data_IF_515780417652
#
_entry.id   IF_515780417652
#
_cell.length_a   1.000
_cell.length_b   1.000
_cell.length_c   1.000
_cell.angle_alpha   90.00
_cell.angle_beta   90.00
_cell.angle_gamma   90.00
#
_symmetry.space_group_name_H-M   'P 1'
#
loop_
_entity.id
_entity.type
_entity.pdbx_description
1 polymer ?
#
# COMPACT_ATOMS: atom_id res chain seq x y z
N UNK A 1 64.93 -14.14 38.89
CA UNK A 1 64.66 -13.85 37.63
C UNK A 1 63.15 -13.88 37.49
N UNK A 2 62.85 -12.87 37.67
CA UNK A 2 61.38 -12.70 37.26
C UNK A 2 60.34 -12.60 36.22
N UNK A 3 59.56 -13.28 35.64
CA UNK A 3 59.24 -13.44 34.68
C UNK A 3 57.37 -13.73 34.64
N UNK A 4 57.00 -12.47 34.29
CA UNK A 4 55.81 -11.48 33.74
C UNK A 4 54.62 -12.18 33.36
N UNK A 5 53.99 -11.45 33.73
CA UNK A 5 52.43 -11.58 33.39
C UNK A 5 51.89 -10.97 32.29
N UNK A 6 51.55 -11.53 31.04
CA UNK A 6 50.61 -10.63 30.11
C UNK A 6 49.15 -10.40 30.91
N UNK A 7 49.11 -9.34 31.07
CA UNK A 7 47.06 -8.83 30.78
C UNK A 7 46.87 -9.11 29.22
N UNK A 8 45.90 -10.16 29.04
CA UNK A 8 44.83 -10.33 28.13
C UNK A 8 43.51 -9.59 28.56
N UNK A 9 42.86 -8.80 28.03
CA UNK A 9 41.70 -7.70 28.20
C UNK A 9 40.33 -9.11 27.68
N UNK A 10 39.41 -9.21 28.06
CA UNK A 10 38.56 -9.76 27.65
C UNK A 10 37.51 -9.03 26.31
N UNK A 11 37.84 -9.43 25.13
CA UNK A 11 37.40 -9.03 23.86
C UNK A 11 36.18 -10.13 23.72
N UNK A 12 35.09 -9.52 23.43
CA UNK A 12 33.59 -9.92 22.99
C UNK A 12 32.85 -10.95 23.06
N UNK A 13 31.62 -11.05 23.82
CA UNK A 13 30.34 -11.10 23.22
C UNK A 13 29.10 -10.52 23.43
N UNK A 14 29.26 -9.38 23.18
CA UNK A 14 27.38 -8.76 22.59
C UNK A 14 26.68 -10.08 22.01
N UNK A 15 25.80 -10.49 22.87
CA UNK A 15 24.80 -11.51 22.59
C UNK A 15 24.00 -10.10 21.32
N UNK A 16 23.24 -11.24 20.71
CA UNK A 16 22.50 -10.51 19.58
C UNK A 16 21.43 -10.00 20.47
N UNK A 17 21.65 -8.04 20.42
CA UNK A 17 20.44 -7.80 21.17
C UNK A 17 19.14 -8.40 20.82
N UNK A 18 18.42 -8.85 22.04
CA UNK A 18 17.26 -8.87 22.02
C UNK A 18 15.89 -8.32 21.13
N UNK A 19 15.71 -8.33 20.36
CA UNK A 19 14.84 -8.23 19.47
C UNK A 19 13.91 -7.03 20.02
N UNK A 20 13.74 -5.68 19.96
CA UNK A 20 12.89 -4.95 20.59
C UNK A 20 11.67 -5.06 19.71
N UNK A 21 10.81 -6.19 20.36
CA UNK A 21 9.48 -6.36 19.91
C UNK A 21 8.88 -4.98 19.46
N UNK A 22 7.95 -4.95 18.72
CA UNK A 22 7.37 -3.93 18.41
C UNK A 22 6.90 -2.95 19.41
N UNK A 23 7.17 -1.42 19.65
CA UNK A 23 7.22 -1.10 20.97
C UNK A 23 5.46 -0.60 21.15
N UNK A 24 4.71 -1.30 22.15
CA UNK A 24 3.24 -1.13 22.00
C UNK A 24 2.89 -0.05 21.78
N UNK A 25 1.79 0.55 21.38
CA UNK A 25 1.47 1.43 21.09
C UNK A 25 -0.16 2.03 21.01
N UNK A 26 -0.90 2.30 21.65
CA UNK A 26 -2.46 2.16 20.96
C UNK A 26 -2.69 3.54 20.08
N UNK A 27 -3.75 3.93 19.99
CA UNK A 27 -4.50 3.64 18.68
C UNK A 27 -5.57 4.70 18.55
N UNK A 28 -5.75 5.86 18.37
CA UNK A 28 -6.90 6.72 18.70
C UNK A 28 -7.05 7.18 17.48
N UNK A 29 -8.24 6.61 16.50
CA UNK A 29 -8.98 7.37 14.89
C UNK A 29 -10.21 8.06 15.87
N UNK A 30 -10.28 9.81 15.06
CA UNK A 30 -11.39 10.42 15.28
C UNK A 30 -12.51 9.82 14.16
N UNK A 31 -13.03 9.25 14.12
CA UNK A 31 -14.12 9.39 12.94
C UNK A 31 -15.33 9.95 13.02
N UNK A 32 -15.52 11.09 14.10
CA UNK A 32 -16.19 12.26 14.17
C UNK A 32 -16.28 13.23 14.01
N UNK A 33 -17.54 13.88 13.09
CA UNK A 33 -17.67 15.11 12.52
C UNK A 33 -19.04 15.20 11.91
N UNK A 34 -19.68 16.22 11.32
CA UNK A 34 -20.95 16.16 10.80
C UNK A 34 -20.75 16.35 9.49
N UNK A 35 -19.64 15.84 8.90
CA UNK A 35 -19.30 15.89 7.49
C UNK A 35 -20.33 16.92 6.47
N UNK A 36 -20.24 18.09 6.89
CA UNK A 36 -21.29 19.22 6.45
C UNK A 36 -20.59 19.35 5.06
N UNK A 37 -19.47 19.17 4.61
CA UNK A 37 -18.68 19.77 3.09
C UNK A 37 -19.34 18.74 2.89
N UNK A 38 -19.35 17.60 2.93
CA UNK A 38 -20.05 16.55 1.81
C UNK A 38 -21.61 16.28 1.90
N UNK A 39 -21.99 17.34 2.63
CA UNK A 39 -23.62 17.14 2.32
C UNK A 39 -24.32 15.84 3.22
N UNK A 40 -23.50 15.95 4.78
CA UNK A 40 -23.86 14.94 5.55
C UNK A 40 -23.92 13.49 5.25
N UNK A 41 -22.86 12.96 3.70
CA UNK A 41 -22.45 11.75 4.27
C UNK A 41 -21.51 11.19 5.01
N UNK A 42 -21.78 10.22 4.91
CA UNK A 42 -20.81 9.22 6.37
C UNK A 42 -19.89 9.37 5.97
N UNK A 43 -19.24 10.41 6.21
CA UNK A 43 -17.53 9.93 5.48
C UNK A 43 -16.20 9.03 6.30
N UNK A 44 -16.64 8.64 7.23
CA UNK A 44 -15.74 7.56 7.19
C UNK A 44 -16.05 6.18 6.15
N UNK A 45 -17.44 6.38 5.72
CA UNK A 45 -17.88 5.19 5.44
C UNK A 45 -18.16 5.62 3.56
N UNK A 46 -16.71 6.86 3.45
CA UNK A 46 -16.45 6.41 1.53
C UNK A 46 -15.96 6.09 1.14
N UNK A 47 -16.05 5.10 0.22
CA UNK A 47 -14.91 4.17 -0.21
C UNK A 47 -13.96 5.27 -1.38
N UNK A 48 -12.50 4.60 -1.27
CA UNK A 48 -11.59 4.74 -1.99
C UNK A 48 -10.90 3.62 -2.10
N UNK A 49 -10.61 3.37 -3.89
CA UNK A 49 -10.22 2.42 -4.18
C UNK A 49 -10.85 1.02 -3.39
N UNK A 50 -12.13 1.01 -3.48
CA UNK A 50 -13.23 0.11 -3.33
C UNK A 50 -13.41 -0.50 -1.30
N UNK A 51 -12.42 0.32 -0.49
CA UNK A 51 -12.42 0.61 0.46
C UNK A 51 -12.99 1.48 1.66
N UNK A 52 -13.62 1.55 2.48
CA UNK A 52 -14.03 2.58 3.28
C UNK A 52 -12.74 3.15 3.51
N UNK A 53 -12.70 4.37 4.07
CA UNK A 53 -11.82 5.41 4.42
C UNK A 53 -11.38 4.76 6.21
N UNK A 54 -11.97 4.87 6.93
CA UNK A 54 -11.54 4.24 8.08
C UNK A 54 -11.26 2.91 7.65
N UNK A 55 -11.39 2.15 7.46
CA UNK A 55 -10.78 0.74 6.94
C UNK A 55 -9.39 0.92 6.77
N UNK A 56 -8.76 1.99 5.96
CA UNK A 56 -7.48 2.29 5.22
C UNK A 56 -7.07 2.09 6.74
N UNK A 57 -7.35 3.72 7.36
CA UNK A 57 -6.95 3.83 8.57
C UNK A 57 -6.71 3.14 9.32
N UNK A 58 -7.58 1.79 9.48
CA UNK A 58 -7.20 1.08 10.69
C UNK A 58 -6.35 -0.33 10.38
N UNK A 59 -6.18 0.02 8.99
CA UNK A 59 -5.22 -0.97 8.41
C UNK A 59 -3.76 -0.57 8.67
N UNK A 60 -3.46 0.73 8.78
CA UNK A 60 -2.31 1.02 8.91
C UNK A 60 -1.52 0.95 10.67
N UNK A 61 -2.78 0.77 10.98
CA UNK A 61 -2.58 0.50 12.94
C UNK A 61 -2.74 -0.92 12.98
N UNK A 62 -2.52 -1.62 12.52
CA UNK A 62 -2.34 -3.55 12.59
C UNK A 62 -1.30 -3.54 14.14
N UNK A 63 -0.48 -3.26 14.18
CA UNK A 63 0.70 -3.08 15.46
C UNK A 63 0.05 -2.67 16.87
N UNK A 64 -0.96 -1.58 16.40
CA UNK A 64 -1.47 -0.99 18.12
C UNK A 64 -1.93 -2.45 18.76
N UNK A 65 -1.87 -2.05 20.19
CA UNK A 65 -2.56 -3.05 20.87
C UNK A 65 -3.69 -3.00 20.88
N UNK A 66 -4.25 -1.49 21.07
CA UNK A 66 -5.77 -1.23 21.37
C UNK A 66 -6.12 -0.54 20.29
N UNK A 67 -7.33 -0.49 19.50
CA UNK A 67 -7.64 0.56 18.60
C UNK A 67 -8.93 1.32 19.09
N UNK A 68 -8.99 2.56 19.48
CA UNK A 68 -10.04 3.17 19.82
C UNK A 68 -10.66 3.89 18.57
N UNK A 69 -11.39 3.84 18.14
CA UNK A 69 -12.87 4.69 17.04
C UNK A 69 -13.68 5.42 17.90
N UNK A 70 -13.69 6.74 18.33
CA UNK A 70 -14.42 7.32 18.40
C UNK A 70 -15.09 8.07 17.76
N UNK A 71 -16.30 7.31 17.30
CA UNK A 71 -17.93 7.94 16.72
C UNK A 71 -18.68 6.64 16.96
N UNK A 72 -20.02 6.61 16.43
CA UNK A 72 -21.19 6.12 16.73
C UNK A 72 -20.70 4.36 16.03
N UNK A 73 -21.04 3.39 16.58
CA UNK A 73 -20.74 1.97 15.98
C UNK A 73 -20.82 1.97 14.92
N UNK A 74 -20.12 1.23 13.90
CA UNK A 74 -20.46 0.44 12.77
C UNK A 74 -19.44 -0.54 12.32
N UNK A 75 -19.89 -1.29 11.30
CA UNK A 75 -19.00 -2.40 10.64
C UNK A 75 -17.87 -1.83 10.51
N UNK A 76 -16.66 -2.97 10.62
CA UNK A 76 -15.38 -2.47 10.43
C UNK A 76 -14.54 -3.63 10.09
N UNK A 77 -13.56 -3.70 9.06
CA UNK A 77 -12.54 -4.56 8.94
C UNK A 77 -11.98 -5.62 9.92
N UNK A 78 -11.72 -4.83 10.93
CA UNK A 78 -11.56 -5.71 12.08
C UNK A 78 -11.79 -5.70 13.16
N UNK A 79 -11.69 -5.70 14.91
CA UNK A 79 -12.62 -5.21 15.98
C UNK A 79 -11.77 -3.74 16.15
N UNK A 80 -12.29 -3.16 17.07
CA UNK A 80 -12.22 -1.39 17.31
C UNK A 80 -12.61 -1.81 18.94
N UNK A 81 -12.60 -0.79 19.88
CA UNK A 81 -12.89 -0.40 20.38
C UNK A 81 -13.85 0.95 20.44
N UNK A 82 -15.14 0.97 20.33
CA UNK A 82 -16.02 2.26 20.45
C UNK A 82 -16.09 3.16 21.45
N UNK A 83 -15.60 4.55 21.09
CA UNK A 83 -15.53 5.73 22.59
C UNK A 83 -16.27 6.62 21.39
N UNK A 84 -17.02 8.05 22.53
CA UNK A 84 -17.92 8.94 21.83
C UNK A 84 -17.24 9.73 22.88
N UNK A 85 -17.70 10.76 22.72
CA UNK A 85 -17.65 12.61 23.14
C UNK A 85 -19.05 12.29 23.68
N UNK A 86 -18.81 13.22 25.15
CA UNK A 86 -20.09 13.46 26.05
C UNK A 86 -20.31 15.10 26.33
N UNK A 87 -20.59 15.71 25.62
CA UNK A 87 -21.81 15.62 24.52
C UNK A 87 -21.54 15.35 23.51
N UNK A 88 -22.38 14.62 22.37
CA UNK A 88 -21.71 14.04 21.10
C UNK A 88 -21.89 15.34 20.41
N UNK A 89 -20.66 15.19 19.68
CA UNK A 89 -20.12 16.44 18.86
C UNK A 89 -19.51 17.38 19.74
N UNK A 90 -18.84 17.46 20.69
CA UNK A 90 -18.24 17.80 21.53
C UNK A 90 -17.08 18.42 20.97
N UNK A 91 -16.77 18.06 19.17
CA UNK A 91 -15.65 18.91 18.63
C UNK A 91 -14.24 17.07 19.14
N UNK A 92 -13.00 17.47 18.77
CA UNK A 92 -11.67 16.81 18.52
C UNK A 92 -11.21 17.09 19.90
N UNK A 93 -11.42 17.32 20.75
CA UNK A 93 -10.17 17.68 21.75
C UNK A 93 -11.46 16.54 22.93
N UNK A 94 -12.82 16.96 22.54
CA UNK A 94 -13.34 15.82 23.50
C UNK A 94 -13.50 14.88 22.88
N UNK A 95 -13.42 14.49 21.60
CA UNK A 95 -13.17 13.30 21.05
C UNK A 95 -11.97 12.42 21.48
N UNK A 96 -11.17 13.57 21.65
CA UNK A 96 -9.24 12.82 21.98
C UNK A 96 -9.35 12.26 23.37
N UNK A 97 -9.85 13.33 23.88
CA UNK A 97 -10.18 12.71 25.60
C UNK A 97 -11.26 11.62 26.11
N UNK A 98 -12.40 11.52 25.02
CA UNK A 98 -12.96 10.14 25.14
C UNK A 98 -12.15 8.87 24.40
N UNK A 99 -11.06 9.07 23.58
CA UNK A 99 -10.49 7.55 23.07
C UNK A 99 -9.59 7.73 23.77
N UNK A 100 -8.92 8.37 24.76
CA UNK A 100 -7.24 8.34 25.45
C UNK A 100 -8.19 7.65 26.96
N UNK A 101 -9.35 7.38 27.08
CA UNK A 101 -9.89 6.77 28.67
C UNK A 101 -9.59 5.34 28.17
N UNK A 102 -9.40 4.93 26.84
CA UNK A 102 -9.32 3.54 26.45
C UNK A 102 -8.44 2.94 26.09
N UNK A 103 -7.36 4.22 26.60
CA UNK A 103 -5.69 3.42 26.12
C UNK A 103 -4.59 3.41 27.21
N UNK A 104 -3.72 2.61 27.52
CA UNK A 104 -3.03 2.43 28.57
C UNK A 104 -1.46 2.87 28.01
N UNK A 105 -1.29 2.42 26.65
CA UNK A 105 -0.03 2.53 26.29
C UNK A 105 0.75 4.04 26.76
N UNK A 106 2.27 4.20 26.51
CA UNK A 106 3.27 4.89 27.24
C UNK A 106 2.51 5.94 25.88
N UNK A 107 2.64 5.87 24.43
CA UNK A 107 2.61 6.37 23.30
C UNK A 107 0.87 5.67 22.76
N UNK A 108 0.65 6.91 22.25
CA UNK A 108 -0.70 7.24 21.43
C UNK A 108 -0.31 7.37 20.14
N UNK A 109 -1.11 6.89 19.14
CA UNK A 109 -0.88 7.48 17.48
C UNK A 109 -2.22 7.70 17.46
N UNK A 110 -2.29 8.81 17.15
CA UNK A 110 -3.96 10.04 16.91
C UNK A 110 -4.36 10.39 15.40
N UNK A 111 -4.86 9.40 15.05
CA UNK A 111 -5.40 9.86 13.59
C UNK A 111 -6.90 10.41 13.31
N UNK A 112 -6.83 11.08 12.01
CA UNK A 112 -8.00 11.12 11.18
C UNK A 112 -8.66 10.21 10.66
N UNK A 113 -10.06 9.64 10.50
CA UNK A 113 -10.69 8.50 9.80
C UNK A 113 -10.72 8.59 8.51
N UNK A 114 -9.71 9.81 7.44
CA UNK A 114 -9.94 10.27 6.69
C UNK A 114 -8.77 10.19 5.39
N UNK A 115 -8.02 9.52 6.23
CA UNK A 115 -6.99 9.41 5.41
C UNK A 115 -6.20 8.40 4.57
N UNK A 116 -6.32 8.70 3.13
CA UNK A 116 -6.66 7.48 2.45
C UNK A 116 -5.40 6.94 2.06
N UNK A 117 -4.16 7.64 2.28
CA UNK A 117 -2.70 6.71 1.68
C UNK A 117 -1.80 6.53 2.96
N UNK A 118 -2.74 6.63 4.37
CA UNK A 118 -1.67 6.18 5.67
C UNK A 118 -1.33 4.90 5.89
N UNK A 119 -0.37 4.82 5.75
CA UNK A 119 0.39 3.04 6.15
C UNK A 119 0.85 2.55 7.10
N UNK A 120 1.00 1.98 7.35
CA UNK A 120 1.87 1.13 8.81
C UNK A 120 3.48 1.50 8.56
N UNK A 121 4.06 1.83 7.79
CA UNK A 121 5.62 2.47 7.60
C UNK A 121 5.60 3.55 8.25
N UNK A 122 4.58 4.64 7.86
CA UNK A 122 4.31 6.27 8.45
C UNK A 122 4.12 6.09 9.69
N UNK A 123 3.04 5.10 10.21
CA UNK A 123 2.95 4.96 11.98
C UNK A 123 4.47 5.05 12.61
N UNK A 124 5.14 3.77 11.94
CA UNK A 124 6.74 3.13 12.45
C UNK A 124 7.75 4.45 12.51
N UNK A 125 7.23 5.10 11.55
CA UNK A 125 8.64 6.56 11.69
C UNK A 125 7.63 7.43 12.64
N UNK A 126 6.67 7.30 12.89
CA UNK A 126 6.38 8.96 13.57
C UNK A 126 6.74 8.10 14.82
N UNK A 127 6.48 7.18 15.46
CA UNK A 127 6.98 6.33 16.42
C UNK A 127 8.54 6.20 17.44
N UNK A 128 8.73 6.03 15.92
CA UNK A 128 10.38 6.23 15.86
C UNK A 128 11.16 7.35 16.45
N UNK A 129 10.44 8.48 15.48
CA UNK A 129 10.79 10.18 16.23
C UNK A 129 10.90 10.03 16.96
N UNK A 130 9.33 9.68 17.66
CA UNK A 130 8.61 10.11 19.21
C UNK A 130 10.30 9.11 19.90
N UNK A 131 10.46 7.96 19.86
CA UNK A 131 10.85 7.76 20.72
C UNK A 131 12.60 8.13 21.38
N UNK A 132 13.28 8.76 19.69
CA UNK A 132 14.54 9.33 19.64
C UNK A 132 14.78 10.97 20.51
N UNK A 133 13.69 11.66 19.62
CA UNK A 133 13.27 12.82 20.37
C UNK A 133 13.27 13.43 21.24
N UNK A 134 12.84 12.48 22.38
CA UNK A 134 12.53 13.59 24.00
C UNK A 134 11.46 13.87 24.27
N UNK A 135 11.06 14.64 23.17
CA UNK A 135 9.47 15.07 23.06
C UNK A 135 8.39 14.77 23.21
N UNK A 136 7.04 15.86 23.36
CA UNK A 136 6.02 15.54 23.88
C UNK A 136 5.21 14.36 22.87
N UNK A 137 5.61 14.89 21.61
CA UNK A 137 4.88 14.31 20.13
C UNK A 137 5.37 14.69 18.92
N UNK A 138 5.73 13.75 17.96
CA UNK A 138 5.39 14.06 16.44
C UNK A 138 4.26 14.38 15.94
N UNK A 139 4.23 15.23 14.68
CA UNK A 139 3.23 14.97 13.75
C UNK A 139 3.58 15.20 12.67
N UNK A 140 2.31 14.58 11.57
CA UNK A 140 3.16 15.07 9.70
C UNK A 140 2.76 16.72 9.76
N UNK A 141 3.15 17.34 8.76
CA UNK A 141 2.61 18.41 8.14
C UNK A 141 2.65 18.07 6.81
N UNK A 142 1.43 18.74 6.08
CA UNK A 142 0.91 19.14 4.64
C UNK A 142 1.81 19.72 3.97
N UNK A 143 1.99 19.67 2.66
CA UNK A 143 2.97 20.05 1.75
C UNK A 143 2.85 21.65 1.85
N UNK A 144 1.72 22.11 2.24
CA UNK A 144 1.81 23.51 2.44
C UNK A 144 2.78 24.10 4.38
N UNK A 145 3.34 22.92 4.74
CA UNK A 145 3.87 22.77 6.10
C UNK A 145 2.84 23.16 7.05
N UNK A 146 1.77 23.23 7.27
CA UNK A 146 0.70 22.99 8.11
C UNK A 146 0.97 22.18 9.09
N UNK A 147 1.11 22.08 10.28
CA UNK A 147 0.65 21.30 11.36
C UNK A 147 -0.87 20.07 11.27
N UNK A 148 -0.61 18.44 11.02
CA UNK A 148 -1.70 17.86 11.05
C UNK A 148 -2.15 17.04 12.36
N UNK A 149 -2.60 17.39 13.53
CA UNK A 149 -2.32 17.17 14.77
C UNK A 149 -3.34 15.97 15.20
N UNK A 150 -3.97 15.64 13.61
CA UNK A 150 -4.59 14.38 13.92
C UNK A 150 -4.08 13.29 13.06
N UNK A 151 -2.72 13.45 12.75
CA UNK A 151 -1.67 12.63 12.27
C UNK A 151 -0.58 12.23 12.91
N UNK A 152 -0.50 12.18 14.01
CA UNK A 152 0.29 12.63 15.30
C UNK A 152 0.98 11.07 16.15
N UNK A 153 1.88 11.17 16.35
CA UNK A 153 2.42 10.34 17.46
C UNK A 153 2.59 11.14 18.93
N UNK A 154 1.69 10.45 19.93
CA UNK A 154 2.00 11.68 21.45
C UNK A 154 2.52 10.47 22.57
N UNK A 155 2.97 10.87 23.52
CA UNK A 155 3.63 10.77 24.63
C UNK A 155 1.78 10.83 25.77
N UNK A 156 1.45 9.65 25.71
CA UNK A 156 0.15 9.85 26.20
C UNK A 156 -0.19 10.04 27.66
N UNK A 157 0.82 10.44 28.41
CA UNK A 157 0.93 11.51 29.98
C UNK A 157 0.76 12.37 29.71
N UNK A 158 1.91 12.92 28.94
CA UNK A 158 1.61 14.50 28.66
C UNK A 158 0.60 14.64 27.87
N UNK A 159 -0.34 14.01 27.05
CA UNK A 159 -1.09 14.35 26.15
C UNK A 159 -2.70 14.27 27.25
N UNK A 160 -2.28 13.73 28.39
CA UNK A 160 -3.52 13.39 29.38
C UNK A 160 -3.20 14.63 30.48
N UNK A 161 -2.40 15.03 31.04
CA UNK A 161 -1.64 16.34 31.42
C UNK A 161 -2.48 17.70 30.81
N UNK A 162 -1.80 17.44 29.39
CA UNK A 162 -2.36 19.00 28.99
C UNK A 162 -4.15 19.03 28.95
N UNK A 163 -5.02 18.03 28.29
CA UNK A 163 -5.83 17.67 27.94
C UNK A 163 -6.70 18.27 29.81
N UNK A 164 -6.23 17.72 31.26
CA UNK A 164 -6.77 18.21 32.11
C UNK A 164 -6.98 19.26 32.19
N UNK A 165 -5.10 20.52 31.97
CA UNK A 165 -4.98 21.40 32.23
C UNK A 165 -6.06 22.20 31.45
N UNK A 166 -6.36 22.00 30.31
CA UNK A 166 -7.31 22.61 29.54
C UNK A 166 -8.80 22.57 30.04
N UNK A 167 -8.98 21.33 30.13
CA UNK A 167 -10.18 21.16 31.22
C UNK A 167 -10.66 22.07 32.64
N UNK A 168 -9.57 22.43 33.10
CA UNK A 168 -9.34 22.90 33.95
C UNK A 168 -9.12 24.56 34.21
N UNK A 169 -8.79 25.12 33.24
CA UNK A 169 -8.89 26.48 32.92
C UNK A 169 -10.01 26.80 32.27
N UNK A 170 -10.86 25.61 31.21
CA UNK A 170 -11.77 26.73 30.81
C UNK A 170 -13.09 25.85 30.71
N UNK A 171 -13.59 24.90 31.98
CA UNK A 171 -14.37 24.23 32.31
C UNK A 171 -14.94 22.89 31.84
N UNK A 172 -14.64 22.84 30.40
CA UNK A 172 -14.87 21.82 29.76
C UNK A 172 -14.14 21.63 28.47
N UNK A 173 -13.64 20.57 27.83
CA UNK A 173 -13.17 20.10 26.41
C UNK A 173 -14.11 20.80 24.99
N UNK A 174 -15.28 20.74 25.58
CA UNK A 174 -15.99 20.46 24.28
C UNK A 174 -15.97 21.95 23.71
N UNK A 175 -16.04 21.89 22.09
CA UNK A 175 -16.18 23.32 21.58
C UNK A 175 -14.48 23.76 21.11
N UNK A 176 -13.65 23.27 22.13
CA UNK A 176 -11.91 23.88 21.97
C UNK A 176 -11.76 23.45 21.08
N UNK A 177 -10.40 24.51 20.50
CA UNK A 177 -10.13 23.63 18.88
C UNK A 177 -8.57 23.00 19.26
N UNK A 178 -8.48 21.75 18.57
CA UNK A 178 -7.08 21.29 18.61
C UNK A 178 -5.77 21.86 18.76
N UNK A 179 -5.86 23.49 18.18
CA UNK A 179 -4.60 24.15 18.48
C UNK A 179 -4.69 24.93 19.83
N UNK A 180 -4.65 24.53 20.80
CA UNK A 180 -4.67 24.77 22.50
C UNK A 180 -3.91 24.04 23.09
N UNK A 181 -4.37 22.87 22.45
CA UNK A 181 -3.55 21.14 22.97
C UNK A 181 -2.21 21.48 22.26
N UNK A 182 -1.80 22.01 21.34
CA UNK A 182 -0.90 21.85 20.14
C UNK A 182 0.02 22.75 20.47
N UNK A 183 0.29 23.94 21.04
CA UNK A 183 0.55 24.96 21.29
C UNK A 183 1.35 24.89 22.96
N UNK A 184 0.66 23.92 23.82
CA UNK A 184 1.21 23.77 24.68
C UNK A 184 2.39 22.20 24.79
N UNK A 185 2.22 21.56 23.82
CA UNK A 185 2.87 20.55 23.52
C UNK A 185 4.32 20.66 22.94
N UNK A 186 5.58 20.15 23.46
CA UNK A 186 6.35 20.23 22.29
C UNK A 186 6.73 19.23 21.11
N UNK A 187 6.73 19.47 20.30
CA UNK A 187 6.48 19.17 19.11
C UNK A 187 7.53 18.75 18.14
N UNK A 188 7.49 17.69 17.84
CA UNK A 188 8.45 17.33 16.29
C UNK A 188 7.82 17.36 15.21
N UNK A 189 7.86 17.85 14.02
CA UNK A 189 7.20 17.84 12.94
C UNK A 189 8.00 17.37 11.92
N UNK A 190 7.36 16.58 10.92
CA UNK A 190 7.84 15.55 9.46
C UNK A 190 7.19 15.80 8.71
N UNK A 191 7.77 16.52 7.07
CA UNK A 191 7.08 16.63 6.19
C UNK A 191 6.36 15.23 5.39
N UNK A 192 5.42 14.94 5.28
CA UNK A 192 5.01 14.02 4.50
C UNK A 192 3.49 13.98 3.81
N UNK A 193 4.02 14.67 2.60
CA UNK A 193 2.56 15.03 1.46
C UNK A 193 2.12 14.19 1.21
N UNK A 194 1.88 12.67 1.21
CA UNK A 194 1.22 11.68 0.88
C UNK A 194 0.20 11.34 2.01
N UNK A 195 1.18 10.66 2.87
CA UNK A 195 0.51 10.52 4.68
C UNK A 195 -0.65 11.53 5.04
N UNK A 196 -0.12 12.74 5.01
CA UNK A 196 -1.20 14.02 5.60
C UNK A 196 -2.27 14.04 4.83
N UNK A 197 -2.44 13.56 3.47
CA UNK A 197 -3.25 14.25 2.66
C UNK A 197 -5.21 13.60 3.18
N UNK A 198 -5.88 14.21 4.07
CA UNK A 198 -7.01 13.93 4.70
C UNK A 198 -8.46 14.83 2.99
N UNK A 199 -9.38 13.73 3.04
CA UNK A 199 -10.29 13.30 2.16
C UNK A 199 -11.87 14.99 2.89
N UNK A 200 -11.13 16.06 2.50
CA UNK A 200 -12.41 16.82 3.50
C UNK A 200 -13.50 17.24 2.37
N UNK A 201 -13.08 17.00 1.37
CA UNK A 201 -14.50 17.37 0.38
C UNK A 201 -14.39 16.36 -1.02
N UNK A 202 -15.73 16.23 -1.45
CA UNK A 202 -15.57 15.40 -2.68
C UNK A 202 -15.01 15.87 -3.77
N UNK A 203 -14.15 17.05 -3.80
CA UNK A 203 -13.04 17.33 -4.97
C UNK A 203 -11.73 16.20 -4.20
N UNK A 204 -11.50 16.21 -2.87
CA UNK A 204 -10.18 15.60 -2.37
C UNK A 204 -10.24 13.89 -2.17
N UNK A 205 -11.75 13.12 -2.10
CA UNK A 205 -12.67 11.66 -2.44
C UNK A 205 -11.96 11.80 -4.10
N UNK A 206 -12.19 12.67 -5.11
CA UNK A 206 -11.98 12.15 -6.36
C UNK A 206 -10.41 12.18 -6.97
N UNK A 207 -9.82 13.18 -6.16
CA UNK A 207 -7.80 13.15 -6.56
C UNK A 207 -8.02 12.14 -5.37
N UNK A 208 -8.17 11.31 -4.33
CA UNK A 208 -7.67 10.34 -3.92
C UNK A 208 -7.53 9.01 -4.70
N UNK A 209 -9.42 9.18 -5.57
CA UNK A 209 -9.48 7.74 -6.03
C UNK A 209 -8.72 8.00 -7.94
N UNK A 210 -8.35 9.21 -8.11
CA UNK A 210 -7.39 9.06 -9.38
C UNK A 210 -6.13 8.85 -8.98
N UNK A 211 -5.46 9.17 -7.60
CA UNK A 211 -3.85 8.69 -7.50
C UNK A 211 -4.09 7.46 -7.25
N UNK A 212 -5.21 6.67 -6.50
CA UNK A 212 -4.92 5.53 -6.53
C UNK A 212 -4.73 4.91 -7.67
N UNK A 213 -5.75 4.34 -8.97
CA UNK A 213 -5.67 4.67 -10.32
C UNK A 213 -4.75 4.87 -10.69
N UNK A 214 -3.73 5.62 -10.30
CA UNK A 214 -2.37 5.81 -10.90
C UNK A 214 -1.34 4.88 -10.87
N UNK A 215 -1.07 4.87 -9.43
CA UNK A 215 0.16 4.45 -8.87
C UNK A 215 -0.04 2.69 -8.50
N UNK A 216 -0.79 2.03 -9.23
CA UNK A 216 -0.24 0.65 -9.88
C UNK A 216 -1.32 -0.35 -8.64
N UNK A 217 -1.44 -0.28 -7.68
CA UNK A 217 -2.13 -0.80 -6.75
C UNK A 217 -3.68 -1.19 -6.82
N UNK A 218 -4.05 -0.69 -8.16
CA UNK A 218 -5.59 -0.56 -8.62
C UNK A 218 -5.54 -2.00 -8.92
N UNK A 219 -4.76 -2.87 -9.30
CA UNK A 219 -4.75 -4.26 -9.46
C UNK A 219 -4.60 -5.40 -8.30
N UNK A 220 -3.73 -4.90 -7.80
CA UNK A 220 -3.64 -5.70 -6.50
C UNK A 220 -4.79 -5.89 -5.26
N UNK A 221 -5.20 -4.40 -5.29
CA UNK A 221 -6.63 -4.22 -4.23
C UNK A 221 -7.93 -4.55 -5.08
N UNK A 222 -7.87 -5.25 -6.56
CA UNK A 222 -8.95 -5.31 -7.07
C UNK A 222 -9.18 -6.85 -6.94
N UNK A 223 -7.65 -7.61 -7.23
CA UNK A 223 -7.20 -9.09 -7.27
C UNK A 223 -8.00 -9.57 -5.53
N UNK A 224 -7.54 -8.32 -4.70
CA UNK A 224 -8.09 -8.88 -3.40
C UNK A 224 -9.55 -8.59 -3.18
N UNK A 225 -10.04 -7.40 -3.73
CA UNK A 225 -11.34 -7.56 -3.79
C UNK A 225 -12.46 -8.42 -4.62
N UNK A 226 -12.19 -8.81 -5.58
CA UNK A 226 -12.72 -9.88 -5.97
C UNK A 226 -12.22 -11.14 -5.61
N UNK A 227 -11.21 -11.56 -4.62
CA UNK A 227 -10.73 -12.84 -3.88
C UNK A 227 -11.94 -12.86 -2.86
N UNK A 228 -11.54 -11.61 -2.42
CA UNK A 228 -13.39 -11.64 -1.20
C UNK A 228 -14.23 -11.79 -1.37
N UNK A 229 -15.24 -11.07 -2.66
CA UNK A 229 -16.32 -11.37 -3.11
C UNK A 229 -16.48 -12.55 -3.59
N UNK A 230 -15.68 -13.75 -4.36
CA UNK A 230 -16.00 -15.05 -4.95
C UNK A 230 -15.41 -15.95 -3.96
N UNK A 231 -14.90 -15.38 -2.42
CA UNK A 231 -14.41 -16.30 -1.02
C UNK A 231 -13.25 -17.22 -2.32
N UNK A 232 -12.19 -16.80 -2.57
CA UNK A 232 -11.31 -17.64 -3.47
C UNK A 232 -9.76 -17.06 -2.46
N UNK A 233 -9.16 -18.01 -1.71
CA UNK A 233 -7.88 -18.16 -0.47
C UNK A 233 -7.02 -18.51 -1.73
N UNK A 234 -6.13 -17.93 -2.79
CA UNK A 234 -5.50 -18.20 -3.73
C UNK A 234 -4.02 -16.99 -3.81
N UNK A 235 -3.19 -17.31 -3.41
CA UNK A 235 -2.02 -16.51 -3.85
C UNK A 235 -1.41 -17.14 -4.86
N UNK A 236 -1.33 -16.75 -5.82
CA UNK A 236 -0.89 -16.65 -7.44
C UNK A 236 0.35 -15.72 -7.60
N UNK A 237 1.42 -16.07 -8.09
CA UNK A 237 2.13 -15.12 -9.18
C UNK A 237 1.36 -14.46 -10.20
N UNK A 238 0.80 -13.16 -9.78
CA UNK A 238 0.24 -12.18 -11.01
C UNK A 238 1.36 -11.68 -11.93
N UNK A 239 2.47 -11.28 -11.21
CA UNK A 239 3.05 -11.07 -12.70
C UNK A 239 3.72 -12.09 -13.39
N UNK A 240 3.74 -13.10 -13.20
CA UNK A 240 3.84 -13.91 -14.07
C UNK A 240 2.73 -14.34 -14.99
N UNK A 241 1.45 -14.47 -14.23
CA UNK A 241 0.42 -14.56 -15.69
C UNK A 241 0.21 -13.46 -16.36
N UNK A 242 0.81 -12.09 -15.93
CA UNK A 242 0.39 -11.30 -16.92
C UNK A 242 1.38 -11.03 -17.99
N UNK A 243 2.65 -11.92 -17.36
CA UNK A 243 3.64 -11.97 -18.51
C UNK A 243 3.33 -12.98 -19.75
N UNK A 244 2.66 -13.76 -19.39
CA UNK A 244 1.96 -15.19 -19.94
C UNK A 244 0.84 -14.39 -20.60
N UNK A 245 0.07 -13.84 -20.46
CA UNK A 245 -1.09 -12.74 -20.99
C UNK A 245 -0.16 -11.95 -22.48
N UNK A 246 0.66 -11.43 -21.59
CA UNK A 246 1.25 -10.58 -22.80
C UNK A 246 2.02 -11.27 -23.69
N UNK A 247 2.51 -12.95 -23.55
CA UNK A 247 3.36 -13.63 -24.47
C UNK A 247 2.68 -14.51 -25.62
N UNK A 248 1.04 -14.08 -24.96
CA UNK A 248 -0.02 -15.18 -25.83
C UNK A 248 -0.73 -13.67 -26.75
N UNK A 249 -0.65 -12.62 -26.47
CA UNK A 249 -1.38 -11.66 -26.90
C UNK A 249 -0.16 -11.42 -28.05
N UNK A 250 1.05 -10.88 -28.17
CA UNK A 250 2.17 -10.83 -28.92
C UNK A 250 2.09 -12.07 -30.11
N UNK A 251 2.62 -13.58 -29.74
CA UNK A 251 3.08 -14.70 -29.59
C UNK A 251 1.57 -15.11 -31.07
N UNK A 252 0.66 -15.44 -30.22
CA UNK A 252 -0.50 -15.67 -30.97
C UNK A 252 -1.23 -14.79 -31.71
N UNK A 253 -2.28 -14.02 -30.31
CA UNK A 253 -3.34 -12.77 -31.03
C UNK A 253 -3.39 -12.08 -29.64
N UNK A 254 -3.57 -10.88 -29.98
CA UNK A 254 -4.63 -9.86 -28.99
C UNK A 254 -5.40 -10.76 -27.96
N UNK A 255 -6.69 -11.25 -28.27
CA UNK A 255 -7.53 -12.25 -27.58
C UNK A 255 -7.29 -12.90 -27.06
N UNK A 256 -5.93 -13.52 -27.38
CA UNK A 256 -5.50 -14.79 -26.71
C UNK A 256 -4.79 -14.97 -25.11
N UNK A 257 -4.19 -13.21 -24.78
CA UNK A 257 -4.53 -13.01 -23.35
C UNK A 257 -5.60 -13.45 -22.65
N UNK A 258 -6.61 -13.19 -22.45
CA UNK A 258 -7.60 -13.35 -21.38
C UNK A 258 -8.12 -14.86 -21.61
N UNK A 259 -7.66 -15.19 -22.33
CA UNK A 259 -8.50 -17.07 -22.84
C UNK A 259 -7.36 -17.69 -22.35
N UNK A 260 -5.95 -17.80 -22.44
CA UNK A 260 -4.99 -18.21 -22.04
C UNK A 260 -5.17 -18.13 -20.45
N UNK A 261 -5.40 -17.12 -19.77
CA UNK A 261 -5.36 -16.86 -18.20
C UNK A 261 -6.21 -18.16 -17.70
N UNK A 262 -7.36 -18.08 -18.41
CA UNK A 262 -8.66 -18.08 -17.83
C UNK A 262 -8.82 -19.93 -18.29
N UNK A 263 -7.74 -20.85 -18.76
CA UNK A 263 -7.47 -21.95 -19.50
C UNK A 263 -6.72 -22.65 -18.37
N UNK A 264 -5.63 -21.37 -17.59
CA UNK A 264 -4.92 -21.73 -17.37
C UNK A 264 -5.29 -22.12 -15.63
N UNK A 265 -6.29 -21.03 -15.13
CA UNK A 265 -7.14 -20.89 -13.78
C UNK A 265 -7.94 -22.03 -14.03
N UNK A 266 -8.56 -22.88 -14.82
CA UNK A 266 -9.59 -23.59 -15.41
C UNK A 266 -8.50 -25.16 -15.04
N UNK A 267 -7.75 -25.28 -15.59
CA UNK A 267 -6.89 -26.92 -15.88
C UNK A 267 -6.33 -26.29 -13.98
N UNK A 268 -5.89 -25.64 -13.48
CA UNK A 268 -5.52 -25.79 -11.66
C UNK A 268 -6.46 -26.23 -11.39
N UNK A 269 -7.56 -25.52 -11.02
CA UNK A 269 -9.24 -26.01 -11.04
C UNK A 269 -9.28 -27.35 -10.56
N UNK A 270 -8.93 -28.02 -12.08
CA UNK A 270 -9.24 -29.23 -12.38
C UNK A 270 -7.74 -30.45 -11.49
N UNK A 271 -7.33 -29.40 -11.37
CA UNK A 271 -5.61 -30.36 -10.72
C UNK A 271 -5.55 -30.39 -9.00
N UNK A 272 -7.28 -30.15 -8.51
CA UNK A 272 -7.43 -29.82 -7.08
C UNK A 272 -7.17 -28.33 -6.76
N UNK A 273 -6.41 -27.95 -7.49
CA UNK A 273 -6.34 -26.32 -7.13
C UNK A 273 -4.74 -25.89 -6.60
N UNK A 274 -5.07 -24.58 -6.53
CA UNK A 274 -3.70 -23.80 -4.96
C UNK A 274 -2.58 -23.70 -6.23
N UNK A 275 -1.46 -22.67 -5.43
CA UNK A 275 -0.55 -22.05 -5.98
C UNK A 275 0.35 -22.66 -7.31
N UNK A 276 0.59 -23.88 -6.89
CA UNK A 276 1.71 -24.96 -7.97
C UNK A 276 0.99 -25.73 -8.83
N UNK A 277 -0.76 -26.01 -8.64
CA UNK A 277 -1.12 -26.06 -9.90
C UNK A 277 -1.34 -24.84 -10.85
N UNK A 278 -1.33 -23.63 -10.58
CA UNK A 278 -1.17 -22.87 -11.60
C UNK A 278 -0.52 -22.42 -12.09
N UNK A 279 0.62 -22.17 -10.96
CA UNK A 279 2.36 -22.55 -11.81
C UNK A 279 2.48 -22.93 -12.96
N UNK A 280 2.14 -24.54 -12.82
CA UNK A 280 2.32 -25.85 -13.31
C UNK A 280 1.38 -25.29 -15.18
N UNK A 281 -0.02 -25.26 -14.77
CA UNK A 281 -0.48 -24.39 -16.23
C UNK A 281 0.07 -23.69 -16.71
N UNK A 282 1.01 -22.70 -16.04
CA UNK A 282 1.39 -21.56 -16.47
C UNK A 282 2.41 -22.12 -17.31
N UNK A 283 3.43 -22.67 -16.75
CA UNK A 283 4.47 -23.41 -17.29
C UNK A 283 4.58 -23.75 -18.88
N UNK A 284 2.95 -24.61 -18.94
CA UNK A 284 2.84 -25.26 -20.16
C UNK A 284 2.45 -24.62 -20.84
N UNK A 285 1.55 -23.10 -21.20
CA UNK A 285 0.70 -22.07 -21.68
C UNK A 285 1.71 -21.48 -21.98
N UNK A 286 2.89 -20.80 -21.25
CA UNK A 286 4.19 -20.70 -21.67
C UNK A 286 4.85 -21.04 -22.96
N UNK A 287 5.11 -22.27 -22.63
CA UNK A 287 5.82 -23.20 -23.68
C UNK A 287 5.33 -23.30 -24.84
N UNK A 288 3.91 -23.50 -24.86
CA UNK A 288 3.19 -24.09 -26.05
C UNK A 288 3.07 -21.89 -26.61
N UNK A 289 3.03 -20.94 -25.70
CA UNK A 289 3.26 -19.92 -27.14
C UNK A 289 4.01 -19.29 -27.81
N UNK A 290 5.48 -19.79 -27.18
CA UNK A 290 6.99 -19.60 -27.22
C UNK A 290 6.70 -20.81 -28.93
N UNK A 291 6.28 -21.47 -29.06
CA UNK A 291 6.19 -22.45 -30.07
C UNK A 291 5.47 -22.13 -31.22
N UNK A 292 4.31 -21.30 -30.95
CA UNK A 292 3.70 -20.86 -32.02
C UNK A 292 3.95 -19.84 -32.63
N UNK A 293 4.91 -18.54 -31.79
CA UNK A 293 5.41 -17.13 -31.90
C UNK A 293 7.00 -17.98 -33.12
N UNK A 294 7.40 -18.82 -32.78
CA UNK A 294 8.79 -19.06 -33.40
C UNK A 294 8.46 -20.15 -34.65
N UNK A 295 7.14 -20.48 -34.90
CA UNK A 295 6.62 -21.41 -35.81
C UNK A 295 6.11 -19.94 -37.30
N UNK A 296 5.45 -18.87 -36.26
CA UNK A 296 4.96 -17.78 -37.06
C UNK A 296 6.62 -16.97 -37.28
N UNK A 297 7.39 -17.01 -37.35
CA UNK A 297 8.59 -16.01 -37.52
C UNK A 297 9.37 -16.92 -38.66
N UNK A 298 9.64 -18.34 -38.52
CA UNK A 298 9.78 -19.29 -39.75
C UNK A 298 9.27 -19.61 -40.58
N UNK A 299 8.14 -19.60 -40.33
CA UNK A 299 7.12 -19.72 -41.96
C UNK A 299 7.26 -18.13 -42.62
N UNK A 300 8.03 -17.38 -42.37
CA UNK A 300 8.10 -16.13 -42.99
C UNK A 300 9.87 -15.88 -44.00
N UNK A 301 10.55 -16.82 -43.97
CA UNK A 301 11.44 -16.65 -44.48
C UNK A 301 11.62 -17.44 -46.38
N UNK A 302 11.77 -17.04 -47.19
CA UNK A 302 11.61 -17.46 -48.57
C UNK A 302 12.54 -18.83 -48.50
N UNK A 303 12.50 -19.73 -48.58
CA UNK A 303 13.32 -20.96 -49.34
C UNK A 303 14.41 -20.77 -50.47
N UNK A 304 15.19 -20.87 -50.21
CA UNK A 304 16.44 -20.50 -51.08
C UNK A 304 16.55 -21.65 -52.22
N UNK A 305 16.78 -21.02 -53.05
CA UNK A 305 17.04 -21.87 -54.39
C UNK A 305 18.23 -23.01 -54.15
N UNK A 306 18.14 -24.09 -54.76
CA UNK A 306 19.40 -25.31 -54.97
C UNK A 306 20.31 -24.67 -55.71
N UNK A 307 21.83 -24.56 -55.14
CA UNK A 307 22.78 -24.95 -56.00
C UNK A 307 22.90 -26.03 -56.86
N UNK A 308 23.16 -25.80 -58.09
CA UNK A 308 23.58 -26.54 -59.00
C UNK A 308 24.49 -26.21 -59.23
N UNK A 309 25.47 -27.11 -59.51
CA UNK A 309 26.89 -27.29 -60.50
C UNK A 309 27.09 -28.43 -60.98
N UNK A 310 27.69 -27.86 -62.11
CA UNK A 310 28.34 -29.47 -63.33
C UNK A 310 28.59 -28.79 -64.66
N UNK A 311 30.00 -28.08 -64.74
CA UNK A 311 30.80 -28.55 -66.04
C UNK A 311 30.18 -27.97 -67.06
N UNK A 312 31.06 -27.21 -67.32
CA UNK A 312 31.71 -27.28 -69.19
C UNK A 312 31.74 -27.60 -70.21
N UNK A 313 32.10 -26.64 -71.20
CA UNK A 313 32.18 -27.13 -72.90
C UNK A 313 31.69 -25.88 -73.67
N UNK A 314 32.38 -24.82 -74.29
CA UNK A 314 31.91 -24.66 -75.31
C UNK A 314 32.30 -25.07 -76.69
N UNK A 315 32.02 -24.64 -77.71
CA UNK A 315 31.39 -23.19 -78.54
C UNK A 315 30.86 -23.36 -79.64
N UNK A 316 30.52 -21.93 -80.05
CA UNK A 316 30.57 -21.79 -81.28
C UNK A 316 29.18 -21.10 -81.69
N UNK A 317 29.46 -19.85 -82.74
CA UNK A 317 28.85 -19.33 -84.17
C UNK A 317 27.72 -18.17 -83.79
N UNK A 318 28.46 -16.84 -83.53
CA UNK A 318 27.40 -16.05 -84.38
C UNK A 318 27.12 -16.26 -85.86
N UNK A 319 25.78 -15.85 -85.84
CA UNK A 319 25.57 -14.28 -86.16
C UNK A 319 24.40 -13.14 -86.24
N UNK A 320 24.80 -11.93 -86.27
CA UNK A 320 24.21 -10.67 -86.52
C UNK A 320 22.34 -10.78 -86.80
N UNK A 321 22.49 -9.59 -86.08
CA UNK A 321 21.67 -8.41 -86.65
C UNK A 321 21.19 -7.17 -85.45
N UNK A 322 22.10 -6.04 -85.74
CA UNK A 322 21.21 -5.24 -85.08
C UNK A 322 20.39 -4.01 -86.50
N UNK A 323 19.27 -3.81 -86.17
CA UNK A 323 19.60 -1.86 -85.69
C UNK A 323 18.48 -1.50 -84.79
N UNK A 324 19.82 -0.38 -83.98
CA UNK A 324 19.40 0.89 -84.35
C UNK A 324 18.14 1.44 -84.80
N UNK A 325 17.45 2.47 -84.18
CA UNK A 325 17.90 3.58 -83.41
C UNK A 325 16.57 4.38 -82.55
N UNK A 326 16.69 5.02 -81.52
CA UNK A 326 16.28 6.35 -81.12
C UNK A 326 16.21 6.49 -80.23
#
# INVERSE_FOLDING_TARGET
MTAYQPTGEPGAATGPAQGAGPARYDAVVLAGGAARRLGGADKPGVRVGGRPLLDRVLAACTGARTTVVVAAPRPTARPVTWAREDPPGGGPLAALDAGLRHTTAEHVVVLSADLPFLHEPTVDRMLSALRTSGRDGVLLTDPGGRDQPLVAAYRAPRLREELALLAGRHGALAGLPLRRLTAELDLTRISDPVASFDCDTWGDIATARARIREHGHVLDEWISAVKDELGIDLDVDTRGLLDLARDAAHGVARPAAPLTTFLVGYAAAQSGGGPEAVAEAARKAVALAARWAQESTSGDRPSGEPQASAGDVAPDATPDTRPDAG
#
